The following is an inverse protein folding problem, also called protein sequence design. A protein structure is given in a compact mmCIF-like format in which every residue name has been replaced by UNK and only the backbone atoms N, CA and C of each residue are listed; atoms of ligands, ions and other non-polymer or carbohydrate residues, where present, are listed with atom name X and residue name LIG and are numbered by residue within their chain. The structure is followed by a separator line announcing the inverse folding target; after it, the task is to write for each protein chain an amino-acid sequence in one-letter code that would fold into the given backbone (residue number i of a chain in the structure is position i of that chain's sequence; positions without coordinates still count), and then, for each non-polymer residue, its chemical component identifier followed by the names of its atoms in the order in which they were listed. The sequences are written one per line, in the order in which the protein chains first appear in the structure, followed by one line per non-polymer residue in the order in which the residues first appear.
data_IF_003940914402
#
_entry.id   IF_003940914402
#
_cell.length_a   1.000
_cell.length_b   1.000
_cell.length_c   1.000
_cell.angle_alpha   90.00
_cell.angle_beta   90.00
_cell.angle_gamma   90.00
#
_symmetry.space_group_name_H-M   'P 1'
#
loop_
_entity.id
_entity.type
_entity.pdbx_description
1 polymer ?
#
# COMPACT_ATOMS: atom_id res chain seq x y z
N UNK A 1 20.44 -23.20 -9.88
CA UNK A 1 19.40 -21.83 -9.62
C UNK A 1 19.17 -21.52 -11.35
N UNK A 2 18.16 -21.64 -11.65
CA UNK A 2 17.14 -21.30 -13.07
C UNK A 2 16.91 -20.28 -13.06
N UNK A 3 16.69 -19.33 -11.79
CA UNK A 3 15.56 -18.12 -12.07
C UNK A 3 16.41 -16.95 -13.06
N UNK A 4 16.20 -16.59 -13.88
CA UNK A 4 17.37 -15.23 -14.72
C UNK A 4 17.52 -13.86 -13.87
N UNK A 5 16.60 -13.67 -13.25
CA UNK A 5 16.66 -12.71 -11.78
C UNK A 5 17.75 -12.84 -11.12
N UNK A 6 17.87 -14.28 -10.45
CA UNK A 6 18.75 -14.63 -9.63
C UNK A 6 20.55 -14.28 -10.41
N UNK A 7 20.35 -15.23 -11.34
CA UNK A 7 21.32 -14.89 -11.87
C UNK A 7 22.00 -13.54 -12.51
N UNK A 8 21.37 -12.74 -12.66
CA UNK A 8 21.42 -11.70 -13.18
C UNK A 8 22.31 -10.67 -11.02
N UNK A 9 21.40 -10.81 -10.37
CA UNK A 9 21.95 -10.46 -9.12
C UNK A 9 23.06 -10.94 -8.69
N UNK A 10 23.69 -12.55 -8.98
CA UNK A 10 24.30 -12.45 -8.93
C UNK A 10 25.92 -12.33 -9.48
N UNK A 11 25.38 -11.62 -10.55
CA UNK A 11 26.38 -10.84 -12.05
C UNK A 11 26.44 -9.90 -11.41
N UNK A 12 26.09 -9.05 -10.71
CA UNK A 12 26.27 -7.51 -10.03
C UNK A 12 26.97 -7.76 -9.02
N UNK A 13 27.02 -8.82 -8.43
CA UNK A 13 27.89 -9.21 -7.10
C UNK A 13 29.18 -9.61 -7.38
N UNK A 14 29.70 -9.36 -8.75
CA UNK A 14 30.69 -9.85 -8.93
C UNK A 14 31.59 -8.46 -9.49
N UNK A 15 32.82 -8.21 -9.49
CA UNK A 15 33.44 -7.11 -10.48
C UNK A 15 35.09 -7.85 -10.86
N UNK A 16 35.46 -7.80 -11.92
CA UNK A 16 37.02 -7.88 -12.18
C UNK A 16 37.05 -9.38 -11.96
N UNK A 17 36.68 -10.59 -11.54
CA UNK A 17 36.47 -11.94 -11.68
C UNK A 17 36.64 -11.82 -9.89
N UNK A 18 36.17 -11.21 -9.45
CA UNK A 18 36.04 -11.32 -7.79
C UNK A 18 34.59 -11.21 -6.97
N UNK A 19 34.31 -11.98 -6.29
CA UNK A 19 33.11 -11.47 -5.65
C UNK A 19 32.91 -10.38 -4.50
N UNK A 20 31.78 -9.69 -4.55
CA UNK A 20 31.41 -8.58 -3.52
C UNK A 20 32.05 -9.05 -1.94
N UNK A 21 31.98 -10.45 -1.68
CA UNK A 21 31.73 -11.00 -0.18
C UNK A 21 33.19 -11.18 -0.38
N UNK A 22 34.47 -11.39 -1.30
CA UNK A 22 35.77 -11.86 -1.77
C UNK A 22 36.34 -9.93 -1.15
N UNK A 23 36.06 -8.94 -2.07
CA UNK A 23 36.36 -7.68 -2.10
C UNK A 23 36.43 -6.92 -0.34
N UNK A 24 35.12 -7.65 0.05
CA UNK A 24 34.50 -6.75 1.74
C UNK A 24 35.51 -7.91 2.60
N UNK A 25 35.78 -8.81 2.30
CA UNK A 25 36.64 -9.63 2.97
C UNK A 25 38.16 -9.04 3.11
N UNK A 26 38.56 -8.82 1.99
CA UNK A 26 40.23 -8.18 1.65
C UNK A 26 40.12 -7.04 2.66
N UNK A 27 39.28 -6.38 2.51
CA UNK A 27 38.70 -5.15 3.50
C UNK A 27 38.97 -5.16 4.93
N UNK A 28 38.47 -5.77 5.29
CA UNK A 28 38.09 -6.24 6.64
C UNK A 28 39.68 -6.84 6.81
N UNK A 29 40.57 -7.69 6.36
CA UNK A 29 41.65 -7.95 6.66
C UNK A 29 42.35 -6.74 6.77
N UNK A 30 42.81 -5.82 5.88
CA UNK A 30 43.72 -4.94 5.55
C UNK A 30 43.38 -3.47 6.78
N UNK A 31 41.43 -3.26 7.35
CA UNK A 31 41.63 -2.80 8.49
C UNK A 31 42.16 -3.83 9.47
N UNK A 32 41.63 -4.55 9.91
CA UNK A 32 42.22 -5.67 11.12
C UNK A 32 44.18 -5.27 11.13
N UNK A 33 44.62 -4.98 9.43
CA UNK A 33 45.97 -5.23 10.02
C UNK A 33 46.26 -3.32 10.63
N UNK A 34 45.65 -3.00 10.16
CA UNK A 34 45.83 -1.53 10.40
C UNK A 34 45.52 -1.55 11.74
N UNK A 35 44.45 -1.93 12.32
CA UNK A 35 44.15 -1.67 13.58
C UNK A 35 45.22 -2.39 14.47
N UNK A 36 46.09 -2.98 14.31
CA UNK A 36 47.43 -3.66 14.95
C UNK A 36 48.10 -1.75 15.72
N UNK A 37 47.97 -0.94 15.20
CA UNK A 37 48.71 0.23 15.13
C UNK A 37 48.26 0.72 16.80
N UNK A 38 47.05 -0.12 17.38
CA UNK A 38 46.81 0.46 18.50
C UNK A 38 48.06 -0.29 19.44
N UNK A 39 48.26 -1.02 19.12
CA UNK A 39 49.15 -1.96 20.19
C UNK A 39 50.69 -1.42 19.99
N UNK A 40 50.96 -0.47 20.81
CA UNK A 40 51.98 0.69 21.11
C UNK A 40 53.43 0.10 21.32
N UNK A 41 53.84 -0.89 21.61
CA UNK A 41 55.01 -2.12 21.16
C UNK A 41 55.26 -2.47 19.81
N UNK A 42 54.13 -3.04 19.15
CA UNK A 42 53.97 -3.49 17.53
C UNK A 42 54.18 -2.81 17.12
N UNK A 43 53.43 -1.42 16.96
CA UNK A 43 53.63 -0.49 16.13
C UNK A 43 54.57 0.47 16.00
N UNK A 44 55.79 0.42 17.09
CA UNK A 44 56.96 1.18 17.14
C UNK A 44 57.74 -0.09 16.16
N UNK A 45 57.99 -1.05 16.71
CA UNK A 45 58.62 -2.31 15.83
C UNK A 45 58.12 -2.32 14.50
N UNK A 46 57.12 -2.55 13.80
CA UNK A 46 56.65 -2.52 12.91
C UNK A 46 56.61 -1.43 12.05
N UNK A 47 56.61 -0.38 12.29
CA UNK A 47 56.95 1.13 11.80
C UNK A 47 58.37 1.80 11.69
N UNK A 48 58.68 1.27 12.67
CA UNK A 48 60.43 1.19 12.39
C UNK A 48 61.00 0.45 11.12
N UNK A 49 60.67 -0.15 11.35
CA UNK A 49 61.17 -0.90 10.59
C UNK A 49 60.77 -1.30 8.88
N UNK A 50 59.38 -2.10 8.89
CA UNK A 50 58.81 -1.55 7.78
C UNK A 50 57.86 -0.56 7.16
N UNK A 51 57.92 0.18 7.81
CA UNK A 51 56.74 1.66 7.39
C UNK A 51 55.23 0.92 7.60
N UNK A 52 54.65 -0.23 8.10
CA UNK A 52 53.67 -0.98 8.38
C UNK A 52 52.66 -0.70 8.07
N UNK A 53 52.30 0.54 9.15
CA UNK A 53 51.04 2.04 8.66
C UNK A 53 50.48 2.25 7.35
N UNK A 54 51.57 2.63 6.63
CA UNK A 54 51.91 3.26 5.27
C UNK A 54 51.59 2.35 4.34
N UNK A 55 52.25 1.24 4.57
CA UNK A 55 51.93 0.24 3.68
C UNK A 55 50.11 -0.17 3.84
N UNK A 56 49.78 -0.55 4.64
CA UNK A 56 48.67 -0.90 5.02
C UNK A 56 48.00 0.58 4.41
N UNK A 57 47.86 1.78 4.52
CA UNK A 57 46.90 2.43 3.92
C UNK A 57 47.03 2.74 2.58
N UNK A 58 48.34 2.09 2.08
CA UNK A 58 48.60 2.68 0.56
C UNK A 58 47.86 1.43 -0.10
N UNK A 59 47.34 0.01 0.89
CA UNK A 59 46.28 -1.32 0.02
C UNK A 59 45.35 -0.79 0.17
N UNK A 60 45.11 0.00 1.29
CA UNK A 60 43.42 0.61 1.64
C UNK A 60 42.87 1.49 0.60
N UNK A 61 43.92 2.26 0.29
CA UNK A 61 43.43 3.19 -0.88
C UNK A 61 43.17 2.56 -2.13
N UNK A 62 43.90 2.04 -2.72
CA UNK A 62 44.58 1.12 -3.46
C UNK A 62 43.03 -0.26 -4.08
N UNK A 63 42.78 -0.47 -3.07
CA UNK A 63 41.29 -1.42 -2.50
C UNK A 63 40.52 0.06 -2.76
N UNK A 64 40.37 0.83 -2.43
CA UNK A 64 38.97 2.21 -2.50
C UNK A 64 39.50 1.94 -4.21
N UNK A 65 40.68 3.10 -4.46
CA UNK A 65 40.36 3.17 -6.24
C UNK A 65 39.64 1.80 -7.60
N UNK A 66 39.87 0.41 -6.43
CA UNK A 66 39.32 -0.66 -7.10
C UNK A 66 38.08 -0.91 -7.23
N UNK A 67 37.31 -0.70 -6.46
CA UNK A 67 35.86 -1.09 -5.91
C UNK A 67 34.96 0.00 -5.52
N UNK A 68 35.61 1.20 -4.83
CA UNK A 68 34.76 2.51 -4.27
C UNK A 68 33.54 2.37 -5.47
N UNK A 69 33.44 2.12 -6.54
CA UNK A 69 32.52 2.54 -7.65
C UNK A 69 31.40 1.05 -7.68
N UNK A 70 31.92 0.20 -7.38
CA UNK A 70 30.99 -1.09 -6.81
C UNK A 70 30.26 -1.05 -5.63
N UNK A 71 30.62 -0.40 -4.89
CA UNK A 71 29.55 -0.81 -3.18
C UNK A 71 28.74 0.31 -3.00
N UNK A 72 28.21 0.83 -3.97
CA UNK A 72 26.65 1.46 -4.12
C UNK A 72 25.57 0.15 -4.83
N UNK A 73 26.33 -0.32 -6.05
CA UNK A 73 25.49 -1.35 -6.40
C UNK A 73 25.72 -2.51 -6.02
N UNK A 74 26.16 -2.90 -5.35
CA UNK A 74 26.32 -4.63 -4.13
C UNK A 74 25.27 -3.97 -2.84
N UNK A 75 25.07 -3.05 -2.23
CA UNK A 75 24.31 -2.62 -1.00
C UNK A 75 22.86 -2.12 -2.01
N UNK A 76 22.54 -1.71 -3.20
CA UNK A 76 21.23 -2.08 -3.94
C UNK A 76 21.32 -3.85 -4.03
N UNK A 77 21.90 -4.46 -4.92
CA UNK A 77 21.78 -5.76 -4.64
C UNK A 77 21.38 -6.70 -4.04
N UNK A 78 22.03 -6.15 -2.73
CA UNK A 78 21.50 -7.09 -1.20
C UNK A 78 20.51 -6.59 -1.33
N UNK A 79 20.03 -5.34 -0.71
CA UNK A 79 18.60 -4.77 -0.83
C UNK A 79 17.34 -5.41 -1.38
N UNK A 80 17.89 -5.85 -3.02
CA UNK A 80 17.07 -6.31 -3.63
C UNK A 80 16.60 -8.30 -3.12
N UNK A 81 17.86 -8.82 -2.78
CA UNK A 81 18.11 -9.92 -2.39
C UNK A 81 17.24 -10.12 -1.10
N UNK A 82 16.97 -9.02 -0.26
CA UNK A 82 16.71 -8.79 0.85
C UNK A 82 15.01 -8.86 0.74
N UNK A 83 14.83 -7.98 0.18
CA UNK A 83 13.47 -7.54 -0.46
C UNK A 83 12.39 -9.28 -1.29
N UNK A 84 13.27 -9.83 -1.90
CA UNK A 84 13.28 -10.95 -2.58
C UNK A 84 12.34 -12.00 -1.38
N UNK A 85 13.60 -11.74 -0.81
CA UNK A 85 13.63 -13.45 0.82
C UNK A 85 11.94 -12.90 1.53
N UNK A 86 12.05 -11.54 1.59
CA UNK A 86 10.86 -10.91 2.64
C UNK A 86 9.47 -11.23 1.92
N UNK A 87 9.53 -11.48 0.24
CA UNK A 87 8.18 -11.89 -0.37
C UNK A 87 8.35 -13.55 -0.67
N UNK A 88 9.33 -13.63 -0.28
CA UNK A 88 9.26 -15.21 -0.63
C UNK A 88 9.13 -16.23 0.79
N UNK A 89 9.28 -15.23 2.11
CA UNK A 89 8.90 -15.75 3.84
C UNK A 89 7.36 -15.97 3.20
N UNK A 90 7.33 -14.57 2.91
CA UNK A 90 5.51 -14.10 3.31
C UNK A 90 4.67 -15.20 2.36
N UNK A 91 4.97 -15.19 1.25
CA UNK A 91 4.83 -16.73 0.50
C UNK A 91 4.76 -18.37 0.79
N UNK A 92 5.51 -18.24 1.67
CA UNK A 92 5.80 -19.55 2.11
C UNK A 92 5.01 -19.60 3.71
N UNK A 93 4.59 -18.65 4.11
CA UNK A 93 3.67 -18.71 5.31
C UNK A 93 2.20 -18.43 4.86
N UNK A 94 2.02 -18.45 3.70
CA UNK A 94 0.83 -18.15 3.35
C UNK A 94 0.09 -18.99 1.79
N UNK A 95 0.33 -20.49 2.28
CA UNK A 95 0.29 -21.55 1.09
C UNK A 95 -1.20 -21.29 0.23
N UNK A 96 -2.13 -20.80 0.87
CA UNK A 96 -3.14 -20.61 0.01
C UNK A 96 -3.46 -19.19 -0.54
N UNK A 97 -2.89 -18.58 -0.38
CA UNK A 97 -2.64 -17.17 -1.22
C UNK A 97 -2.54 -17.70 -2.42
N UNK A 98 -2.57 -16.73 -3.95
CA UNK A 98 -2.78 -17.12 -5.19
C UNK A 98 -1.84 -15.88 -5.70
N UNK A 99 -0.91 -15.81 -6.36
CA UNK A 99 -0.73 -14.61 -7.19
C UNK A 99 -1.38 -14.46 -8.60
N UNK A 100 -1.83 -13.20 -8.67
CA UNK A 100 -2.21 -12.30 -9.52
C UNK A 100 -2.27 -12.71 -10.94
N UNK A 101 -3.14 -12.69 -11.63
CA UNK A 101 -2.87 -12.21 -13.12
C UNK A 101 -3.08 -10.92 -13.66
N UNK A 102 -1.47 -10.25 -14.19
CA UNK A 102 -1.13 -8.99 -14.53
C UNK A 102 -1.79 -8.57 -15.95
N UNK A 103 -3.13 -7.73 -15.88
CA UNK A 103 -3.58 -7.43 -17.65
C UNK A 103 -2.26 -6.53 -18.10
N UNK A 104 -2.23 -6.49 -19.39
CA UNK A 104 -1.51 -5.51 -19.99
C UNK A 104 -2.68 -4.53 -20.87
N UNK A 105 -3.96 -4.90 -20.38
CA UNK A 105 -5.10 -3.98 -21.87
C UNK A 105 -5.22 -3.02 -20.60
N UNK A 106 -5.77 -1.99 -21.18
CA UNK A 106 -6.94 -0.78 -20.04
C UNK A 106 -6.94 -1.09 -18.76
N UNK A 107 -7.29 -0.36 -18.00
CA UNK A 107 -7.60 -0.53 -16.20
C UNK A 107 -8.59 -1.41 -16.03
N UNK A 108 -8.11 -2.61 -15.46
CA UNK A 108 -8.93 -3.73 -14.93
C UNK A 108 -8.45 -4.16 -12.96
N UNK A 109 -9.64 -4.48 -12.81
CA UNK A 109 -9.54 -5.11 -11.58
C UNK A 109 -10.85 -5.86 -11.25
N UNK A 110 -10.48 -7.23 -11.70
CA UNK A 110 -11.74 -8.33 -11.15
C UNK A 110 -10.81 -9.47 -10.16
N UNK A 111 -11.25 -9.77 -8.53
CA UNK A 111 -10.98 -10.25 -7.55
C UNK A 111 -12.25 -10.97 -7.12
N UNK A 112 -12.42 -12.50 -7.17
CA UNK A 112 -13.09 -13.27 -6.27
C UNK A 112 -12.84 -13.54 -4.82
N UNK A 113 -13.50 -12.91 -3.78
CA UNK A 113 -13.66 -13.25 -2.87
C UNK A 113 -12.15 -12.81 -1.95
N UNK A 114 -11.82 -11.81 -1.77
CA UNK A 114 -10.74 -10.86 -1.23
C UNK A 114 -10.79 -11.00 -0.18
N UNK A 115 -9.88 -11.17 0.93
CA UNK A 115 -9.47 -11.14 2.11
C UNK A 115 -8.49 -10.39 2.53
N UNK A 116 -8.50 -10.08 3.62
CA UNK A 116 -7.55 -8.71 4.48
C UNK A 116 -6.13 -9.75 4.79
N UNK A 117 -5.05 -9.57 4.72
CA UNK A 117 -4.09 -10.46 4.94
C UNK A 117 -3.54 -10.52 6.51
N UNK A 118 -4.36 -9.67 7.40
CA UNK A 118 -4.07 -9.86 8.12
C UNK A 118 -5.16 -10.05 9.45
N UNK A 119 -6.32 -10.44 8.84
CA UNK A 119 -7.27 -10.82 9.48
C UNK A 119 -7.15 -11.84 9.92
N UNK A 120 -8.21 -12.51 10.74
CA UNK A 120 -8.10 -14.31 11.16
C UNK A 120 -9.14 -14.82 10.57
N UNK A 121 -8.27 -15.95 9.90
CA UNK A 121 -8.87 -16.59 8.38
C UNK A 121 -10.38 -16.92 8.46
N UNK A 122 -10.36 -17.34 9.94
CA UNK A 122 -11.78 -17.95 10.65
C UNK A 122 -12.68 -16.94 10.96
N UNK A 123 -12.36 -15.44 10.97
CA UNK A 123 -13.48 -14.52 10.66
C UNK A 123 -13.70 -13.46 9.65
N UNK A 124 -12.80 -13.77 8.57
CA UNK A 124 -12.38 -12.89 7.64
C UNK A 124 -13.72 -13.05 6.90
N UNK A 125 -14.47 -12.36 6.60
CA UNK A 125 -15.48 -12.51 5.70
C UNK A 125 -14.81 -11.52 4.38
N UNK A 126 -15.02 -12.78 3.23
CA UNK A 126 -14.67 -12.14 2.19
C UNK A 126 -15.33 -11.91 0.64
N UNK A 127 -15.39 -10.40 0.33
CA UNK A 127 -15.65 -9.85 -0.67
C UNK A 127 -15.26 -9.88 -1.94
N UNK A 128 -15.91 -9.59 -3.11
CA UNK A 128 -15.28 -9.54 -4.46
C UNK A 128 -15.11 -8.21 -5.19
N UNK A 129 -14.17 -7.69 -6.09
CA UNK A 129 -14.85 -7.00 -6.81
C UNK A 129 -14.18 -6.68 -8.12
N UNK A 130 -15.23 -5.70 -8.92
CA UNK A 130 -14.99 -5.70 -10.44
C UNK A 130 -15.27 -4.70 -10.69
N UNK A 131 -13.89 -3.99 -11.52
CA UNK A 131 -14.14 -2.61 -12.66
C UNK A 131 -13.30 -2.77 -13.75
N UNK A 132 -13.96 -3.06 -14.89
CA UNK A 132 -13.77 -3.97 -16.42
C UNK A 132 -13.92 -2.93 -17.50
N UNK A 133 -13.62 -1.48 -16.97
CA UNK A 133 -13.74 -0.11 -17.79
C UNK A 133 -12.96 0.73 -17.26
N UNK A 134 -12.73 2.18 -17.62
CA UNK A 134 -12.46 3.81 -17.48
C UNK A 134 -13.04 4.45 -18.16
N UNK A 135 -13.82 5.22 -17.49
CA UNK A 135 -13.65 5.66 -15.89
C UNK A 135 -14.58 4.67 -15.25
N UNK A 136 -14.25 4.45 -14.01
CA UNK A 136 -15.28 3.95 -13.12
C UNK A 136 -14.76 3.94 -11.70
N UNK A 137 -16.41 4.27 -10.98
CA UNK A 137 -16.11 4.02 -9.69
C UNK A 137 -16.93 3.65 -8.90
N UNK A 138 -16.50 2.67 -7.75
CA UNK A 138 -17.74 2.07 -6.76
C UNK A 138 -17.51 3.09 -5.52
N UNK A 139 -19.31 3.09 -5.37
CA UNK A 139 -19.43 4.27 -4.08
C UNK A 139 -20.43 3.00 -3.25
N UNK A 140 -19.83 2.83 -2.16
CA UNK A 140 -20.14 1.98 -0.93
C UNK A 140 -20.83 2.84 0.06
N UNK A 141 -22.03 2.30 0.44
CA UNK A 141 -22.88 3.25 1.64
C UNK A 141 -23.14 2.36 2.23
N UNK A 142 -23.21 2.59 3.78
CA UNK A 142 -23.55 1.93 5.00
C UNK A 142 -23.45 2.47 6.11
N UNK A 143 -23.99 1.88 7.32
CA UNK A 143 -23.64 2.23 8.85
C UNK A 143 -21.94 1.89 9.17
N UNK A 144 -21.59 2.39 10.51
CA UNK A 144 -20.72 2.63 10.84
C UNK A 144 -20.70 1.26 11.87
N UNK A 145 -18.82 0.50 11.49
CA UNK A 145 -18.89 -0.90 12.25
C UNK A 145 -19.50 -1.78 10.71
N UNK A 146 -19.98 -1.25 9.50
CA UNK A 146 -20.87 -2.83 8.86
C UNK A 146 -19.67 -3.17 8.39
N UNK A 147 -18.24 -2.84 8.04
CA UNK A 147 -17.46 -3.60 7.24
C UNK A 147 -16.36 -2.20 6.36
N UNK A 148 -17.20 -1.28 5.75
CA UNK A 148 -16.66 -0.54 4.66
C UNK A 148 -15.14 -0.32 4.95
N UNK A 149 -15.00 0.54 5.85
CA UNK A 149 -13.08 0.84 5.69
C UNK A 149 -12.51 -0.50 5.72
N UNK A 150 -12.93 -1.71 6.62
CA UNK A 150 -12.27 -3.00 6.00
C UNK A 150 -11.76 -3.35 4.59
N UNK A 151 -13.14 -2.72 4.40
CA UNK A 151 -13.17 -3.57 2.82
C UNK A 151 -12.13 -2.48 1.68
N UNK A 152 -12.05 -1.29 2.26
CA UNK A 152 -11.50 -0.79 1.33
C UNK A 152 -9.95 -0.98 1.55
N UNK A 153 -9.77 -0.85 2.86
CA UNK A 153 -8.10 -1.89 3.15
C UNK A 153 -8.26 -2.82 2.60
N UNK A 154 -9.23 -4.04 2.61
CA UNK A 154 -8.76 -5.20 2.03
C UNK A 154 -8.26 -5.20 0.68
N UNK A 155 -9.32 -4.37 -0.51
CA UNK A 155 -8.84 -4.08 -1.71
C UNK A 155 -7.28 -3.39 -2.11
N UNK A 156 -6.93 -2.17 -1.23
CA UNK A 156 -5.72 -1.53 -1.08
C UNK A 156 -4.65 -2.72 -1.08
N UNK A 157 -4.14 -3.32 0.13
CA UNK A 157 -3.53 -4.32 0.37
C UNK A 157 -3.30 -4.98 -0.62
N UNK A 158 -4.71 -5.93 -1.31
CA UNK A 158 -4.31 -6.89 -2.50
C UNK A 158 -3.65 -6.32 -3.42
N UNK A 159 -4.48 -5.01 -3.39
CA UNK A 159 -3.61 -4.76 -4.88
C UNK A 159 -2.72 -4.15 -5.41
N UNK A 160 -2.02 -3.45 -3.89
CA UNK A 160 -0.44 -3.34 -3.51
C UNK A 160 0.31 -4.13 -3.65
N UNK A 161 0.23 -5.47 -2.48
CA UNK A 161 0.78 -6.43 -3.22
C UNK A 161 0.50 -6.98 -4.53
N UNK A 162 -0.26 -7.19 -5.12
CA UNK A 162 -0.51 -7.77 -6.61
C UNK A 162 0.69 -6.81 -7.90
N UNK A 163 0.63 -5.45 -7.21
CA UNK A 163 1.12 -4.56 -7.94
C UNK A 163 3.16 -4.94 -7.84
N UNK A 164 3.17 -5.14 -6.75
CA UNK A 164 4.49 -5.64 -6.34
C UNK A 164 5.05 -7.28 -6.37
N UNK A 165 4.03 -7.68 -7.13
CA UNK A 165 4.48 -9.34 -7.90
C UNK A 165 3.97 -10.42 -6.43
N UNK A 166 3.68 -9.59 -5.34
CA UNK A 166 3.19 -10.79 -4.32
C UNK A 166 2.18 -11.56 -4.47
N UNK A 167 1.95 -12.60 -3.54
CA UNK A 167 0.75 -13.26 -3.54
C UNK A 167 -0.19 -12.45 -2.87
N UNK A 168 -1.70 -12.74 -3.44
CA UNK A 168 -3.00 -12.34 -2.65
C UNK A 168 -4.08 -13.29 -1.80
N UNK A 169 -4.83 -12.63 -0.96
CA UNK A 169 -5.64 -13.54 -0.40
C UNK A 169 -7.01 -13.56 -1.11
N UNK A 170 -7.07 -13.92 -1.83
CA UNK A 170 -8.13 -14.27 -3.66
C UNK A 170 -8.70 -15.88 -3.77
N UNK A 171 -9.57 -15.87 -4.15
CA UNK A 171 -10.06 -17.12 -5.38
C UNK A 171 -9.33 -16.91 -6.29
N UNK A 172 -9.30 -15.68 -6.80
CA UNK A 172 -9.07 -15.17 -8.42
C UNK A 172 -8.61 -13.24 -7.85
N UNK A 173 -7.33 -13.20 -8.94
CA UNK A 173 -7.86 -12.16 -9.04
C UNK A 173 -6.98 -11.81 -10.18
N UNK A 174 -7.18 -10.39 -11.25
CA UNK A 174 -6.73 -9.77 -12.39
C UNK A 174 -6.35 -8.22 -12.23
N UNK A 175 -5.54 -7.67 -12.20
CA UNK A 175 -4.89 -6.08 -11.91
C UNK A 175 -4.47 -5.83 -13.61
N UNK A 176 -4.62 -4.60 -13.79
CA UNK A 176 -3.91 -3.79 -14.70
C UNK A 176 -2.94 -2.95 -13.61
N UNK A 177 -1.76 -2.68 -13.59
CA UNK A 177 -0.99 -1.57 -12.32
C UNK A 177 -1.26 -0.16 -12.63
N UNK A 178 -2.03 0.56 -11.70
CA UNK A 178 -1.79 1.86 -11.93
C UNK A 178 -1.27 2.06 -10.54
N UNK A 179 -0.48 3.44 -10.52
CA UNK A 179 -0.60 4.24 -8.91
C UNK A 179 -1.84 4.14 -8.11
N UNK A 180 -1.69 3.03 -7.08
CA UNK A 180 -2.32 3.66 -5.53
C UNK A 180 -2.40 4.83 -4.70
N UNK A 181 -3.40 5.53 -4.50
CA UNK A 181 -3.61 6.60 -4.09
C UNK A 181 -4.48 6.13 -3.03
N UNK A 182 -4.85 6.35 -1.70
CA UNK A 182 -5.50 6.21 -0.88
C UNK A 182 -5.74 7.48 0.26
N UNK A 183 -7.07 7.73 0.54
CA UNK A 183 -7.30 8.15 1.54
C UNK A 183 -8.25 7.89 2.73
N UNK A 184 -7.99 6.58 3.56
CA UNK A 184 -8.77 5.86 4.23
C UNK A 184 -8.76 6.26 5.77
N UNK A 185 -8.21 7.16 6.68
CA UNK A 185 -7.97 8.20 7.26
C UNK A 185 -6.90 8.54 7.77
N UNK A 186 -7.18 10.06 7.80
CA UNK A 186 -5.87 11.49 7.99
C UNK A 186 -6.06 11.28 9.75
N UNK A 187 -5.04 11.43 10.21
CA UNK A 187 -4.96 11.53 11.63
C UNK A 187 -4.71 13.10 12.56
N UNK A 188 -5.14 13.38 13.05
CA UNK A 188 -4.85 14.83 13.79
C UNK A 188 -3.64 15.07 13.65
N UNK A 189 -2.86 15.95 13.22
CA UNK A 189 -1.35 16.41 13.70
C UNK A 189 -1.57 17.46 14.12
N UNK A 190 -1.00 17.51 15.47
CA UNK A 190 -1.35 18.55 16.61
C UNK A 190 -0.16 19.26 16.58
N UNK A 191 1.04 19.07 15.64
CA UNK A 191 2.13 19.76 15.51
C UNK A 191 2.01 20.41 14.71
N UNK A 192 1.00 20.43 13.55
CA UNK A 192 0.93 21.12 12.07
C UNK A 192 -0.06 22.54 12.19
N UNK A 193 -0.30 22.91 13.48
CA UNK A 193 -1.56 23.89 13.37
C UNK A 193 -2.65 24.23 12.18
N UNK A 194 -2.82 22.76 11.39
CA UNK A 194 -3.62 22.80 10.54
C UNK A 194 -4.84 22.02 10.30
N UNK A 195 -6.14 22.48 10.39
CA UNK A 195 -7.42 21.86 10.38
C UNK A 195 -7.52 21.01 10.09
N UNK A 196 -7.94 20.00 10.56
CA UNK A 196 -8.35 18.61 9.79
C UNK A 196 -9.02 18.80 8.08
N UNK A 197 -9.96 19.55 7.94
CA UNK A 197 -10.42 19.20 6.54
C UNK A 197 -9.03 20.08 5.59
N UNK A 198 -8.64 21.05 6.02
CA UNK A 198 -7.68 21.84 5.54
C UNK A 198 -6.60 20.69 4.89
N UNK A 199 -5.88 20.07 5.69
CA UNK A 199 -4.95 18.38 5.36
C UNK A 199 -5.81 17.55 4.66
N UNK A 200 -7.26 17.93 4.81
CA UNK A 200 -7.82 16.38 3.63
C UNK A 200 -7.92 16.95 2.50
N UNK A 201 -8.26 18.89 2.36
CA UNK A 201 -8.03 19.60 0.85
C UNK A 201 -7.00 19.38 0.00
N UNK A 202 -5.92 19.37 0.96
CA UNK A 202 -4.43 19.24 0.24
C UNK A 202 -4.26 18.09 -0.10
N UNK A 203 -4.66 16.70 0.46
CA UNK A 203 -4.87 15.94 -0.23
C UNK A 203 -5.45 15.30 -1.47
N UNK A 204 -6.53 15.98 -1.34
CA UNK A 204 -7.30 15.53 -2.87
C UNK A 204 -6.48 16.41 -3.69
N UNK A 205 -6.61 17.58 -3.30
CA UNK A 205 -5.90 18.75 -4.65
C UNK A 205 -4.37 18.28 -5.10
N UNK A 206 -3.65 17.04 -3.90
CA UNK A 206 -2.36 16.21 -4.96
C UNK A 206 -2.84 15.13 -5.49
N UNK A 207 -4.25 14.41 -5.67
CA UNK A 207 -4.70 13.77 -6.39
C UNK A 207 -4.89 13.84 -7.73
N UNK A 208 -5.59 15.65 -7.75
CA UNK A 208 -6.23 16.01 -9.06
C UNK A 208 -5.04 16.33 -10.11
N UNK A 209 -3.85 17.22 -9.10
CA UNK A 209 -2.64 17.36 -9.82
C UNK A 209 -1.90 16.64 -10.34
N UNK A 210 -2.23 15.35 -9.93
CA UNK A 210 -1.89 14.16 -10.31
C UNK A 210 -2.02 13.61 -11.63
N UNK A 211 -3.49 13.45 -11.29
CA UNK A 211 -3.84 13.42 -12.51
C UNK A 211 -4.17 14.29 -13.62
N UNK A 212 -3.88 15.70 -13.48
CA UNK A 212 -3.64 16.87 -14.57
C UNK A 212 -2.20 16.83 -15.29
N UNK A 213 -0.95 15.56 -14.46
CA UNK A 213 -0.04 15.53 -14.87
C UNK A 213 0.37 14.13 -15.42
N UNK A 214 -1.38 13.67 -15.77
CA UNK A 214 -1.61 12.47 -16.52
C UNK A 214 -1.20 11.02 -15.87
N UNK A 215 -1.01 11.11 -14.71
CA UNK A 215 -0.70 10.15 -13.83
C UNK A 215 -2.17 8.61 -13.81
N UNK A 216 -2.05 7.80 -14.37
CA UNK A 216 -2.91 6.89 -14.26
C UNK A 216 -3.01 6.34 -12.57
N UNK A 217 -3.88 6.84 -11.86
CA UNK A 217 -4.33 6.55 -10.58
C UNK A 217 -6.03 5.48 -10.56
N UNK A 218 -5.36 4.94 -9.85
CA UNK A 218 -6.70 4.16 -8.67
C UNK A 218 -6.67 4.44 -7.38
N UNK A 219 -7.60 5.07 -7.20
CA UNK A 219 -8.36 5.64 -5.64
C UNK A 219 -8.95 5.55 -4.90
N UNK A 220 -8.81 5.24 -3.81
CA UNK A 220 -9.48 4.69 -2.38
C UNK A 220 -9.82 5.77 -1.32
N UNK A 221 -10.98 6.34 -1.02
CA UNK A 221 -11.52 7.45 -0.28
C UNK A 221 -12.11 6.50 0.86
N UNK A 222 -12.23 6.62 2.38
CA UNK A 222 -12.70 6.61 2.79
C UNK A 222 -13.52 7.97 3.79
N UNK A 223 -14.48 8.07 3.47
CA UNK A 223 -15.89 9.21 3.83
C UNK A 223 -14.92 10.43 3.34
N UNK A 224 -14.97 11.51 2.49
CA UNK A 224 -14.62 12.43 2.04
C UNK A 224 -15.09 14.06 3.03
N UNK A 225 -14.25 15.17 3.21
CA UNK A 225 -14.66 15.84 3.36
C UNK A 225 -15.46 16.46 4.96
N UNK A 226 -14.48 15.52 5.89
CA UNK A 226 -15.69 15.16 7.61
C UNK A 226 -15.42 16.41 8.28
N UNK A 227 -14.52 17.67 7.08
CA UNK A 227 -14.67 19.00 8.87
C UNK A 227 -15.32 19.85 8.12
N UNK A 228 -16.40 19.76 7.03
CA UNK A 228 -17.37 21.08 7.01
C UNK A 228 -19.08 20.34 7.22
N UNK A 229 -19.62 21.02 7.11
CA UNK A 229 -21.13 21.28 7.42
C UNK A 229 -21.76 20.42 6.18
N UNK A 230 -22.63 19.80 6.59
CA UNK A 230 -23.22 18.80 5.75
C UNK A 230 -23.92 18.94 4.17
N UNK A 231 -23.93 19.89 4.41
CA UNK A 231 -24.32 20.17 2.32
C UNK A 231 -23.52 20.73 1.80
N UNK A 232 -22.47 21.24 2.48
CA UNK A 232 -21.08 21.84 1.96
C UNK A 232 -20.01 20.07 1.57
N UNK A 233 -20.00 19.30 2.59
CA UNK A 233 -19.68 17.87 2.00
C UNK A 233 -20.23 17.09 1.21
N UNK A 234 -21.43 17.08 0.84
CA UNK A 234 -22.89 16.80 -0.15
C UNK A 234 -22.35 17.04 -0.77
N UNK A 235 -22.38 18.75 -1.10
CA UNK A 235 -22.46 19.08 -2.82
C UNK A 235 -20.75 19.50 -3.30
N UNK A 236 -19.47 19.46 -2.48
CA UNK A 236 -18.30 18.79 -2.60
C UNK A 236 -17.95 17.52 -3.02
N UNK A 237 -18.61 16.58 -2.40
CA UNK A 237 -18.29 15.07 -2.52
C UNK A 237 -19.13 14.86 -3.88
N UNK A 238 -20.06 15.19 -4.50
CA UNK A 238 -21.13 15.46 -5.90
C UNK A 238 -19.68 15.74 -7.14
N UNK A 239 -19.44 17.14 -6.47
CA UNK A 239 -18.62 17.53 -7.59
C UNK A 239 -17.05 17.04 -7.74
N UNK A 240 -16.61 16.36 -6.74
CA UNK A 240 -15.53 15.75 -6.64
C UNK A 240 -15.43 14.40 -7.35
N UNK A 241 -16.52 13.63 -7.46
CA UNK A 241 -16.40 12.44 -8.38
C UNK A 241 -16.74 12.96 -9.89
N UNK A 242 -17.63 13.55 -9.52
CA UNK A 242 -17.94 14.26 -11.11
C UNK A 242 -16.36 14.42 -11.91
N UNK A 243 -15.73 15.02 -10.78
CA UNK A 243 -14.55 15.72 -11.37
C UNK A 243 -13.68 14.19 -11.81
N UNK A 244 -13.23 13.74 -11.31
CA UNK A 244 -12.63 12.53 -11.60
C UNK A 244 -13.60 11.79 -12.67
N UNK A 245 -14.54 11.65 -12.38
CA UNK A 245 -14.72 10.92 -13.98
C UNK A 245 -14.63 11.36 -15.44
N UNK A 246 -14.48 12.67 -15.22
CA UNK A 246 -14.14 13.72 -15.74
C UNK A 246 -12.58 13.45 -16.99
N UNK A 247 -11.95 13.30 -15.59
CA UNK A 247 -10.16 12.94 -15.57
C UNK A 247 -10.07 11.60 -16.08
N UNK A 248 -11.11 10.92 -16.30
CA UNK A 248 -10.82 9.37 -16.76
C UNK A 248 -10.21 8.43 -16.06
N UNK A 249 -10.70 8.38 -14.55
CA UNK A 249 -9.84 7.77 -13.28
C UNK A 249 -10.53 7.00 -13.10
N UNK A 250 -10.21 5.49 -12.14
CA UNK A 250 -10.94 4.49 -11.22
C UNK A 250 -10.86 4.79 -9.66
N UNK A 251 -11.71 4.63 -9.42
CA UNK A 251 -12.19 4.66 -7.92
C UNK A 251 -12.97 3.81 -6.74
N UNK A 252 -12.77 3.83 -5.34
CA UNK A 252 -13.67 3.24 -4.82
C UNK A 252 -13.84 4.66 -3.64
N UNK A 253 -14.92 4.54 -3.34
CA UNK A 253 -15.23 5.83 -1.92
C UNK A 253 -16.50 5.14 -1.09
N UNK A 254 -16.27 5.02 0.41
CA UNK A 254 -16.90 4.50 0.91
C UNK A 254 -17.46 5.87 1.64
N UNK A 255 -19.19 6.00 1.68
CA UNK A 255 -19.54 6.93 2.62
C UNK A 255 -20.41 6.83 3.42
N UNK A 256 -21.10 7.67 4.35
CA UNK A 256 -22.45 7.60 5.09
C UNK A 256 -23.67 8.22 4.28
N UNK A 257 -23.17 9.27 2.96
CA UNK A 257 -23.71 9.71 2.43
C UNK A 257 -24.92 9.23 1.38
N UNK A 258 -25.56 8.92 1.50
CA UNK A 258 -26.51 7.80 0.82
C UNK A 258 -26.93 9.02 -0.55
N UNK A 259 -27.34 9.67 -0.57
CA UNK A 259 -27.58 10.80 -2.08
C UNK A 259 -26.52 10.53 -3.27
N UNK A 260 -25.05 10.49 -2.42
CA UNK A 260 -23.95 10.21 -3.43
C UNK A 260 -24.00 9.09 -4.49
N UNK A 261 -24.88 8.18 -4.19
CA UNK A 261 -25.75 6.86 -4.56
C UNK A 261 -26.48 7.23 -5.91
N UNK A 262 -27.41 8.44 -5.55
CA UNK A 262 -28.22 8.92 -7.14
C UNK A 262 -27.02 9.32 -8.11
N UNK A 263 -25.62 9.50 -7.95
CA UNK A 263 -24.60 10.03 -9.28
C UNK A 263 -24.63 8.61 -10.18
N UNK A 264 -25.52 7.32 -9.57
CA UNK A 264 -25.56 6.67 -10.99
C UNK A 264 -26.72 6.71 -12.04
N UNK A 265 -26.95 7.39 -11.77
CA UNK A 265 -28.15 7.80 -12.90
C UNK A 265 -27.74 8.92 -13.89
N UNK A 266 -26.56 9.82 -13.56
CA UNK A 266 -26.06 10.21 -14.17
C UNK A 266 -24.94 9.88 -14.97
N UNK A 267 -23.81 9.02 -14.90
CA UNK A 267 -23.14 7.43 -14.99
C UNK A 267 -23.96 6.47 -14.66
N UNK A 268 -24.60 5.55 -15.55
CA UNK A 268 -25.07 4.62 -15.13
C UNK A 268 -24.28 3.10 -15.78
N UNK A 269 -23.24 3.69 -16.62
CA UNK A 269 -22.63 2.73 -16.69
C UNK A 269 -20.89 2.75 -16.03
N UNK A 270 -20.63 4.00 -15.79
CA UNK A 270 -20.07 4.28 -15.06
C UNK A 270 -19.54 3.87 -13.25
N UNK A 271 -20.40 4.11 -12.58
CA UNK A 271 -21.04 3.86 -11.36
C UNK A 271 -21.73 2.43 -11.26
N UNK A 272 -20.96 2.01 -9.79
CA UNK A 272 -21.69 0.81 -9.47
C UNK A 272 -22.04 1.23 -7.52
N UNK A 273 -23.43 1.36 -7.43
CA UNK A 273 -23.42 1.11 -6.09
C UNK A 273 -23.41 0.01 -5.22
N UNK A 274 -22.61 -0.18 -3.64
CA UNK A 274 -22.46 -1.30 -2.89
C UNK A 274 -22.82 -0.75 -1.31
N UNK A 275 -23.53 -1.16 -0.73
CA UNK A 275 -23.67 -1.14 0.77
C UNK A 275 -23.72 -2.27 1.65
N UNK A 276 -22.96 -2.08 2.94
CA UNK A 276 -22.34 -3.12 3.89
C UNK A 276 -23.91 -2.42 5.02
N UNK A 277 -24.73 -4.00 5.20
CA UNK A 277 -25.64 -3.05 6.01
C UNK A 277 -25.57 -3.92 7.15
N UNK A 278 -26.11 -3.59 8.14
CA UNK A 278 -26.49 -4.65 9.50
C UNK A 278 -28.24 -4.40 9.59
N UNK A 279 -28.26 -6.16 10.45
CA UNK A 279 -29.74 -7.03 10.14
C UNK A 279 -29.81 -7.07 11.72
N UNK A 280 -31.35 -6.49 11.93
CA UNK A 280 -31.50 -6.47 13.45
C UNK A 280 -32.30 -8.15 13.13
N UNK A 281 -31.91 -8.66 14.37
CA UNK A 281 -32.41 -9.67 14.59
C UNK A 281 -32.65 -9.76 16.16
N UNK A 282 -33.88 -10.59 16.83
CA UNK A 282 -34.34 -10.34 18.04
C UNK A 282 -33.54 -9.61 18.75
N UNK A 283 -33.94 -8.24 18.58
CA UNK A 283 -33.21 -6.85 19.03
C UNK A 283 -32.46 -6.79 19.21
N UNK A 284 -31.28 -7.82 18.65
CA UNK A 284 -29.70 -7.47 18.20
C UNK A 284 -29.06 -6.67 16.79
N UNK A 285 -28.31 -6.05 17.08
CA UNK A 285 -27.74 -5.91 15.82
C UNK A 285 -26.40 -6.76 15.47
N UNK A 286 -26.95 -7.19 14.13
CA UNK A 286 -25.70 -8.31 13.87
C UNK A 286 -25.20 -7.31 12.10
N UNK A 287 -23.95 -7.63 12.01
CA UNK A 287 -23.21 -7.52 10.79
C UNK A 287 -22.79 -8.89 9.92
N UNK A 288 -23.25 -9.10 8.94
CA UNK A 288 -22.74 -10.01 8.05
C UNK A 288 -21.42 -10.04 7.23
N UNK A 289 -20.81 -8.52 7.29
CA UNK A 289 -19.91 -7.78 7.09
C UNK A 289 -19.68 -8.55 5.13
N UNK A 290 -21.05 -8.99 4.70
CA UNK A 290 -21.23 -8.85 2.97
C UNK A 290 -21.80 -8.18 2.68
N UNK A 291 -20.84 -7.58 0.86
CA UNK A 291 -21.24 -6.91 0.73
C UNK A 291 -21.96 -7.11 -0.30
N UNK A 292 -23.85 -6.00 -0.49
CA UNK A 292 -24.75 -6.17 -1.17
C UNK A 292 -24.93 -4.84 -2.21
N UNK A 293 -25.53 -5.46 -3.07
CA UNK A 293 -25.85 -4.33 -4.51
C UNK A 293 -26.55 -3.38 -4.03
N UNK A 294 -26.40 -2.00 -4.12
CA UNK A 294 -27.35 -1.12 -3.98
C UNK A 294 -26.90 -0.11 -3.08
N UNK A 295 -28.07 0.96 -2.78
CA UNK A 295 -28.04 1.49 -1.44
C UNK A 295 -28.18 1.45 -0.31
N UNK A 296 -27.37 1.94 0.69
CA UNK A 296 -28.12 1.25 2.13
C UNK A 296 -29.50 1.60 2.52
N UNK A 297 -30.01 0.75 3.18
CA UNK A 297 -31.80 1.24 3.65
C UNK A 297 -31.87 1.64 5.29
N UNK A 298 -30.76 1.40 5.94
CA UNK A 298 -30.77 1.23 7.35
C UNK A 298 -29.63 1.59 7.97
N UNK A 299 -29.74 3.29 8.33
CA UNK A 299 -28.39 3.72 9.25
C UNK A 299 -28.15 3.35 10.89
N UNK A 300 -29.34 2.53 11.36
CA UNK A 300 -29.23 1.54 12.48
C UNK A 300 -28.69 2.51 14.01
N UNK A 301 -27.92 3.74 13.54
CA UNK A 301 -27.63 4.66 14.49
C UNK A 301 -28.99 4.75 15.71
N UNK A 302 -30.08 5.60 15.60
CA UNK A 302 -30.56 5.12 16.80
C UNK A 302 -31.24 4.27 17.10
N UNK A 303 -31.09 3.25 16.47
CA UNK A 303 -31.87 1.80 16.69
C UNK A 303 -30.24 1.49 18.60
N UNK A 304 -28.98 1.59 17.78
CA UNK A 304 -28.01 1.86 19.02
C UNK A 304 -28.38 2.63 20.15
N UNK A 305 -28.97 4.16 19.88
CA UNK A 305 -29.02 5.16 20.69
C UNK A 305 -30.04 4.80 21.78
N UNK A 306 -31.22 4.20 21.48
CA UNK A 306 -32.01 3.51 22.29
C UNK A 306 -31.88 2.32 22.73
N UNK A 307 -31.00 1.21 22.52
CA UNK A 307 -30.65 0.09 22.99
C UNK A 307 -30.05 0.57 24.25
N UNK A 308 -28.36 1.71 24.61
CA UNK A 308 -28.03 2.02 25.35
C UNK A 308 -28.57 2.79 25.97
N UNK A 309 -29.73 3.17 26.21
CA UNK A 309 -30.61 3.91 26.91
C UNK A 309 -30.47 5.74 26.67
N UNK A 310 -29.75 5.59 25.17
CA UNK A 310 -30.06 7.50 25.09
C UNK A 310 -31.18 7.90 24.72
N UNK A 311 -31.92 9.01 24.79
CA UNK A 311 -32.68 9.32 24.58
C UNK A 311 -33.09 9.65 22.42
N UNK A 312 -33.94 8.75 22.23
CA UNK A 312 -34.03 9.27 20.42
C UNK A 312 -35.65 9.85 20.59
N UNK A 313 -36.08 10.98 19.60
CA UNK A 313 -37.02 11.38 19.51
C UNK A 313 -37.90 10.45 18.40
N UNK A 314 -38.65 9.73 18.55
CA UNK A 314 -39.61 9.21 17.52
C UNK A 314 -40.35 10.44 16.88
N UNK A 315 -39.91 10.05 15.43
CA UNK A 315 -40.99 10.56 14.39
C UNK A 315 -42.11 10.08 14.41
#
# INVERSE_FOLDING_TARGET
MNSPVLQQLKTELTSQNQTASQAVRQLSNLMNALDQRSNLLMSTILNGLIFWELRQVMRIEKWKETHASDLPRWIETIGEIDAYCSLATFTYNHPDYIFPKISSQSFHLRAEALGHPLMNRNKCVRNGIDIDKRPFFIIITGANMAGKSTYLRTVGINYLLACIGAPVWAKQMEIYPARLVTSLRTSDSLTDNESYFFAELKRLKLIIDKLEAGEELFIILDEILKGTNSMDKQKGSFALIKQFMNMNTNGIIATHDLLLGTLIESFPQNIRNYCFEADITNNELTFSYQMRNGVAQNMNACFLMKKMGIAVIDD
#
